data_IF_421434171593
#
_entry.id   IF_421434171593
#
_cell.length_a   1.000
_cell.length_b   1.000
_cell.length_c   1.000
_cell.angle_alpha   90.00
_cell.angle_beta   90.00
_cell.angle_gamma   90.00
#
_symmetry.space_group_name_H-M   'P 1'
#
loop_
_entity.id
_entity.type
_entity.pdbx_description
1 polymer ?
#
# COMPACT_ATOMS: atom_id res chain seq x y z
N UNK A 1 2.84 6.94 -21.36
CA UNK A 1 1.82 6.89 -19.98
C UNK A 1 0.73 7.70 -19.11
N UNK A 2 -0.38 7.25 -19.23
CA UNK A 2 -1.97 8.61 -18.72
C UNK A 2 -1.00 8.82 -17.08
N UNK A 3 -1.39 9.78 -16.73
CA UNK A 3 -1.17 10.52 -15.67
C UNK A 3 -1.97 9.68 -14.54
N UNK A 4 -3.11 8.93 -14.59
CA UNK A 4 -3.57 8.28 -13.74
C UNK A 4 -3.10 6.68 -13.54
N UNK A 5 -3.07 6.46 -14.54
CA UNK A 5 -2.25 4.76 -14.80
C UNK A 5 -0.61 4.82 -14.21
N UNK A 6 0.33 5.83 -14.40
CA UNK A 6 1.42 6.12 -13.73
C UNK A 6 1.53 6.53 -12.22
N UNK A 7 0.53 7.18 -11.47
CA UNK A 7 0.10 7.39 -10.34
C UNK A 7 -0.12 6.54 -9.88
N UNK A 8 -1.17 5.39 -10.28
CA UNK A 8 -1.27 4.01 -9.78
C UNK A 8 -0.02 3.20 -9.55
N UNK A 9 0.97 3.67 -10.50
CA UNK A 9 1.84 2.16 -10.67
C UNK A 9 2.95 2.97 -9.31
N UNK A 10 3.38 4.10 -9.24
CA UNK A 10 4.29 5.23 -7.92
C UNK A 10 3.56 4.47 -6.78
N UNK A 11 2.02 4.30 -6.72
CA UNK A 11 1.52 3.96 -5.42
C UNK A 11 1.66 2.30 -5.22
N UNK A 12 2.22 1.22 -5.90
CA UNK A 12 2.19 0.00 -5.94
C UNK A 12 3.83 0.08 -5.93
N UNK A 13 4.78 0.43 -6.58
CA UNK A 13 5.86 0.84 -6.08
C UNK A 13 5.93 0.56 -4.94
N UNK A 14 6.00 2.01 -4.68
CA UNK A 14 5.73 2.85 -2.98
C UNK A 14 4.93 1.61 -1.85
N UNK A 15 4.48 0.71 -1.97
CA UNK A 15 3.02 -0.08 -1.14
C UNK A 15 4.45 -1.17 -1.15
N UNK A 16 5.08 -1.68 -2.35
CA UNK A 16 5.48 -2.95 -2.15
C UNK A 16 7.22 -2.59 -1.40
N UNK A 17 7.62 -1.67 -1.67
CA UNK A 17 9.09 -1.09 -0.91
C UNK A 17 9.10 -0.21 -0.07
N UNK A 18 8.36 0.11 0.29
CA UNK A 18 8.03 1.76 1.34
C UNK A 18 8.87 2.54 1.06
N UNK A 19 9.89 2.62 0.22
CA UNK A 19 10.57 3.54 -0.57
C UNK A 19 11.17 3.71 -1.54
N UNK A 20 11.27 4.80 -2.31
CA UNK A 20 12.11 5.17 -3.89
C UNK A 20 12.42 6.20 -4.00
N UNK A 21 13.49 6.64 -4.59
CA UNK A 21 14.14 7.56 -4.97
C UNK A 21 13.60 7.98 -6.21
N UNK A 22 13.10 9.47 -7.06
CA UNK A 22 12.69 10.46 -7.54
C UNK A 22 13.58 9.86 -8.84
N UNK A 23 14.32 9.50 -8.91
CA UNK A 23 15.20 9.18 -10.01
C UNK A 23 15.23 7.62 -10.39
N UNK A 24 15.10 6.77 -9.71
CA UNK A 24 14.68 5.23 -9.71
C UNK A 24 13.17 5.46 -10.23
N UNK A 25 12.01 5.66 -9.74
CA UNK A 25 10.61 6.30 -10.24
C UNK A 25 10.37 6.87 -11.61
N UNK A 26 11.43 7.59 -12.03
CA UNK A 26 11.31 8.62 -13.18
C UNK A 26 12.34 7.24 -14.44
N UNK A 27 13.19 6.62 -13.93
CA UNK A 27 13.67 5.72 -15.04
C UNK A 27 12.60 3.97 -15.27
N UNK A 28 12.08 4.10 -14.12
CA UNK A 28 11.54 2.94 -14.23
C UNK A 28 9.94 2.71 -14.85
N UNK A 29 9.44 4.33 -14.85
CA UNK A 29 8.13 4.88 -15.38
C UNK A 29 8.42 5.18 -16.98
N UNK A 30 9.71 5.96 -17.27
CA UNK A 30 9.91 6.11 -18.53
C UNK A 30 9.52 7.61 -18.51
N UNK A 31 10.10 8.35 -17.32
CA UNK A 31 9.31 9.67 -17.51
C UNK A 31 10.52 11.04 -17.03
N UNK A 32 10.23 12.00 -17.25
CA UNK A 32 10.92 12.98 -16.11
C UNK A 32 11.30 13.00 -14.90
N UNK A 33 11.71 13.57 -13.84
CA UNK A 33 11.90 13.61 -12.51
C UNK A 33 10.76 14.56 -12.13
N UNK A 34 10.56 15.98 -12.80
CA UNK A 34 9.48 16.69 -12.92
C UNK A 34 8.15 16.50 -13.08
N UNK A 35 8.13 14.79 -13.90
CA UNK A 35 7.21 14.69 -13.75
C UNK A 35 6.61 14.09 -12.61
N UNK A 36 7.54 12.81 -12.17
CA UNK A 36 7.40 12.08 -10.34
C UNK A 36 6.83 13.57 -9.78
N UNK A 37 7.54 14.40 -9.98
CA UNK A 37 7.27 15.25 -8.89
C UNK A 37 6.13 15.73 -8.38
N UNK A 38 5.66 16.19 -9.64
CA UNK A 38 4.18 16.42 -10.06
C UNK A 38 3.29 15.33 -9.60
N UNK A 39 3.33 14.23 -9.89
CA UNK A 39 2.88 13.32 -9.63
C UNK A 39 2.76 13.08 -7.66
N UNK A 40 3.55 13.09 -7.58
CA UNK A 40 4.02 12.63 -5.88
C UNK A 40 3.46 13.98 -5.17
N UNK A 41 3.11 15.40 -5.72
CA UNK A 41 2.67 16.42 -5.36
C UNK A 41 1.12 15.73 -5.16
N UNK A 42 0.65 15.79 -6.56
CA UNK A 42 -0.92 15.57 -6.49
C UNK A 42 -0.91 13.48 -5.77
N UNK A 43 -0.77 12.84 -5.34
CA UNK A 43 -0.42 11.49 -4.58
C UNK A 43 -0.30 12.29 -2.96
N UNK A 44 0.32 13.34 -2.55
CA UNK A 44 0.78 13.39 -1.39
C UNK A 44 -0.73 13.95 -0.62
N UNK A 45 -1.81 14.86 -1.04
CA UNK A 45 -3.52 14.83 -0.80
C UNK A 45 -4.16 13.76 -0.37
N UNK A 46 -4.07 12.64 -0.98
CA UNK A 46 -4.88 11.19 -0.95
C UNK A 46 -4.31 10.26 -0.49
N UNK A 47 -2.81 10.12 -0.58
CA UNK A 47 -2.09 8.77 0.02
C UNK A 47 -1.07 9.47 1.47
N UNK A 48 0.10 8.85 2.33
CA UNK A 48 0.38 9.14 3.16
C UNK A 48 1.70 9.03 2.64
N UNK A 49 2.55 10.13 1.92
CA UNK A 49 3.74 10.35 1.05
C UNK A 49 4.28 11.08 1.63
N UNK A 50 5.42 10.83 2.02
CA UNK A 50 6.66 12.39 2.06
C UNK A 50 7.19 11.81 1.57
N UNK A 51 8.23 13.06 1.61
CA UNK A 51 9.81 13.51 1.04
C UNK A 51 11.42 13.66 1.82
N UNK A 52 11.38 13.15 1.64
CA UNK A 52 13.51 13.34 2.47
C UNK A 52 14.14 13.77 1.74
N UNK A 53 15.15 14.96 1.98
CA UNK A 53 15.46 15.92 1.11
C UNK A 53 17.10 14.90 1.30
N UNK A 54 18.48 14.93 0.32
CA UNK A 54 19.61 14.55 0.81
C UNK A 54 19.85 13.37 0.67
N UNK A 55 21.52 12.59 1.23
CA UNK A 55 21.17 11.08 0.85
C UNK A 55 20.69 10.45 1.40
N UNK A 56 20.09 9.37 0.90
CA UNK A 56 19.24 8.34 1.26
C UNK A 56 17.91 9.00 1.58
N UNK A 57 17.89 10.50 0.98
CA UNK A 57 16.70 10.65 0.73
C UNK A 57 15.80 10.22 -1.05
N UNK A 58 14.37 10.44 -0.90
CA UNK A 58 13.14 10.00 -1.52
C UNK A 58 11.83 10.27 -1.10
N UNK A 59 11.19 9.48 -2.09
CA UNK A 59 9.65 9.68 -1.65
C UNK A 59 9.25 8.13 -1.05
N UNK A 60 8.71 8.51 0.12
CA UNK A 60 8.30 7.32 1.21
C UNK A 60 6.87 7.31 1.66
N UNK A 61 6.56 6.14 1.52
CA UNK A 61 4.76 5.96 2.32
C UNK A 61 5.25 5.74 3.57
N UNK A 62 4.25 5.56 4.27
CA UNK A 62 4.12 5.24 5.72
C UNK A 62 3.83 4.01 6.13
N UNK A 63 4.75 3.34 6.92
CA UNK A 63 4.82 1.67 6.93
C UNK A 63 3.23 1.47 7.36
N UNK A 64 2.52 2.48 8.06
CA UNK A 64 1.14 1.33 8.22
C UNK A 64 0.11 1.85 7.13
N UNK A 65 0.46 2.37 5.96
CA UNK A 65 -0.45 2.26 4.72
C UNK A 65 -0.44 1.41 4.46
N UNK A 66 -1.66 0.71 4.70
CA UNK A 66 -2.60 -0.56 4.07
C UNK A 66 -3.34 -0.47 3.08
N UNK A 67 -2.93 -0.21 1.78
CA UNK A 67 -4.57 -0.21 0.84
C UNK A 67 -5.56 -0.92 0.85
N UNK A 68 -5.48 -1.81 1.22
CA UNK A 68 -6.36 -2.76 1.42
C UNK A 68 -6.97 -3.02 2.58
N UNK A 69 -6.31 -2.06 3.83
CA UNK A 69 -6.84 -2.50 5.15
C UNK A 69 -8.54 -2.13 4.85
N UNK A 70 -9.61 -2.41 5.95
CA UNK A 70 -10.81 -2.41 5.89
C UNK A 70 -11.84 -1.90 4.39
N UNK A 71 -10.82 -3.16 2.97
CA UNK A 71 -11.87 -3.73 2.41
C UNK A 71 -12.78 -4.25 1.95
N UNK A 72 -12.62 -5.79 3.11
CA UNK A 72 -13.53 -6.42 4.06
C UNK A 72 -14.50 -6.15 4.05
N UNK A 73 -15.91 -5.93 3.37
CA UNK A 73 -17.40 -5.42 4.07
C UNK A 73 -17.54 -6.53 5.40
N UNK A 74 -18.57 -6.32 6.02
CA UNK A 74 -18.78 -6.74 7.63
C UNK A 74 -19.43 -7.84 7.38
N UNK A 75 -20.13 -8.21 6.68
CA UNK A 75 -20.30 -9.50 6.37
C UNK A 75 -19.02 -10.70 6.20
N UNK A 76 -18.35 -10.25 4.97
CA UNK A 76 -17.07 -11.01 4.65
C UNK A 76 -16.37 -11.19 5.56
N UNK A 77 -16.06 -10.50 6.73
CA UNK A 77 -15.52 -10.40 7.99
C UNK A 77 -15.93 -11.23 8.76
N UNK A 78 -17.29 -11.13 9.32
CA UNK A 78 -17.56 -11.92 10.09
C UNK A 78 -17.35 -13.84 9.35
N UNK A 79 -17.99 -13.70 8.30
CA UNK A 79 -17.73 -15.30 7.62
C UNK A 79 -16.29 -15.71 7.87
N UNK A 80 -15.31 -14.64 7.43
CA UNK A 80 -14.18 -14.76 7.51
C UNK A 80 -13.76 -15.56 8.61
N UNK A 81 -14.39 -14.90 10.06
CA UNK A 81 -13.78 -14.89 11.29
C UNK A 81 -14.72 -16.12 11.76
N UNK A 82 -15.88 -16.59 11.57
CA UNK A 82 -16.38 -17.50 11.44
C UNK A 82 -15.70 -18.90 10.97
N UNK A 83 -15.20 -18.77 9.90
CA UNK A 83 -14.51 -20.27 9.54
C UNK A 83 -12.98 -20.03 10.55
N UNK A 84 -12.82 -19.26 10.81
CA UNK A 84 -10.63 -19.13 11.14
C UNK A 84 -11.31 -19.72 12.51
N UNK A 85 -12.08 -19.45 13.24
CA UNK A 85 -12.91 -20.00 14.89
C UNK A 85 -13.13 -21.85 14.45
N UNK A 86 -13.11 -22.48 13.38
CA UNK A 86 -13.71 -23.51 12.62
C UNK A 86 -11.87 -24.45 12.43
N UNK A 87 -10.60 -23.28 11.61
CA UNK A 87 -10.21 -24.02 10.96
C UNK A 87 -8.80 -24.39 11.81
N UNK A 88 -8.09 -25.12 11.76
CA UNK A 88 -6.89 -25.37 12.85
C UNK A 88 -5.75 -25.81 11.58
N UNK A 89 -4.39 -25.76 12.13
CA UNK A 89 -3.21 -25.96 11.25
C UNK A 89 -3.44 -24.91 10.21
N UNK A 90 -2.58 -25.33 8.85
CA UNK A 90 -2.53 -24.53 7.92
C UNK A 90 -3.28 -23.39 7.60
N UNK A 91 -4.45 -23.81 7.68
CA UNK A 91 -5.91 -23.18 7.05
C UNK A 91 -6.11 -22.10 7.99
N UNK A 92 -5.76 -22.10 9.31
CA UNK A 92 -6.16 -20.55 10.13
C UNK A 92 -4.56 -20.47 9.88
N UNK A 93 -3.44 -20.69 9.84
CA UNK A 93 -3.09 -19.52 9.18
C UNK A 93 -3.11 -18.70 8.46
N UNK A 94 -3.34 -19.05 7.19
CA UNK A 94 -3.60 -18.43 6.15
C UNK A 94 -5.18 -17.53 6.56
N UNK A 95 -6.10 -17.82 7.15
CA UNK A 95 -7.08 -16.92 6.98
C UNK A 95 -6.72 -15.76 8.18
N UNK A 96 -5.99 -16.13 9.14
CA UNK A 96 -5.27 -15.18 10.01
C UNK A 96 -4.73 -14.26 9.27
N UNK A 97 -3.99 -14.36 8.38
CA UNK A 97 -3.11 -13.91 7.00
C UNK A 97 -4.13 -12.55 6.55
N UNK A 98 -4.88 -13.73 6.04
CA UNK A 98 -6.31 -12.76 5.00
C UNK A 98 -7.01 -12.21 5.83
N UNK A 99 -7.41 -12.39 7.16
CA UNK A 99 -8.15 -11.08 8.07
C UNK A 99 -7.67 -9.82 8.99
N UNK A 100 -6.19 -10.14 8.86
CA UNK A 100 -4.58 -8.96 9.13
C UNK A 100 -4.79 -8.62 8.02
N UNK A 101 -4.49 -8.87 6.61
CA UNK A 101 -4.44 -7.95 5.62
C UNK A 101 -5.46 -7.32 5.37
N UNK A 102 -6.86 -7.70 5.40
CA UNK A 102 -7.69 -6.98 4.58
C UNK A 102 -9.21 -6.49 5.61
N UNK A 103 -8.62 -7.23 7.04
CA UNK A 103 -9.92 -6.71 7.71
C UNK A 103 -9.69 -5.23 8.83
N UNK A 104 -10.49 -4.85 9.44
CA UNK A 104 -9.80 -3.85 9.91
C UNK A 104 -8.74 -3.98 11.24
N UNK A 105 -7.97 -2.67 10.70
CA UNK A 105 -6.41 -2.74 11.37
C UNK A 105 -6.50 -3.05 13.31
N UNK A 106 -7.48 -3.07 13.71
CA UNK A 106 -7.76 -2.99 15.10
C UNK A 106 -8.19 -4.41 15.65
N UNK A 107 -8.81 -5.25 14.71
CA UNK A 107 -8.97 -6.61 15.26
C UNK A 107 -8.09 -7.50 15.59
N UNK A 108 -8.43 -7.39 17.19
CA UNK A 108 -7.85 -8.14 18.16
C UNK A 108 -8.51 -9.72 18.23
N UNK A 109 -7.71 -10.78 17.38
CA UNK A 109 -8.75 -11.76 17.17
C UNK A 109 -7.61 -12.93 17.57
#
# INVERSE_FOLDING_TARGET
MGSAHRRMEIISILSARGHATMRELAWELDVTRRTIMNDIIALSFDYPIYTKPGEGGGVFITENYKPYANTLTQTELETLCGLYGRAEGKEKEILFRIIHKYGADKLEI
#
